data_IF_899944429814
#
_entry.id   IF_899944429814
#
_cell.length_a   1.000
_cell.length_b   1.000
_cell.length_c   1.000
_cell.angle_alpha   90.00
_cell.angle_beta   90.00
_cell.angle_gamma   90.00
#
_symmetry.space_group_name_H-M   'P 1'
#
loop_
_entity.id
_entity.type
_entity.pdbx_description
1 polymer ?
#
# COMPACT_ATOMS: atom_id res chain seq x y z
N UNK A 1 -27.80 5.94 -18.13
CA UNK A 1 -26.54 5.46 -17.47
C UNK A 1 -26.60 5.50 -16.10
N UNK A 2 -26.25 4.45 -15.33
CA UNK A 2 -26.02 4.72 -13.77
C UNK A 2 -24.80 5.38 -13.76
N UNK A 3 -24.75 6.21 -12.74
CA UNK A 3 -23.10 7.21 -12.66
C UNK A 3 -21.94 6.15 -12.44
N UNK A 4 -20.94 6.01 -12.65
CA UNK A 4 -19.36 5.23 -12.38
C UNK A 4 -19.00 6.05 -10.71
N UNK A 5 -18.72 5.67 -10.20
CA UNK A 5 -17.96 6.15 -9.10
C UNK A 5 -16.48 5.53 -9.42
N UNK A 6 -15.32 6.24 -9.67
CA UNK A 6 -13.95 6.07 -10.04
C UNK A 6 -13.41 6.36 -8.39
N UNK A 7 -12.44 5.79 -8.03
CA UNK A 7 -11.20 6.06 -6.52
C UNK A 7 -10.09 6.05 -7.03
N UNK A 8 -9.18 7.35 -7.24
CA UNK A 8 -7.66 6.76 -7.38
C UNK A 8 -7.13 6.93 -5.74
N UNK A 9 -6.60 5.75 -5.34
CA UNK A 9 -5.94 5.98 -4.17
C UNK A 9 -4.42 5.97 -4.36
N UNK A 10 -3.95 6.91 -3.03
CA UNK A 10 -2.61 7.14 -3.11
C UNK A 10 -2.25 6.41 -2.08
N UNK A 11 -1.17 6.31 -1.06
CA UNK A 11 -0.60 5.47 -0.07
C UNK A 11 -0.71 6.66 1.12
N UNK A 12 -1.32 5.66 2.52
CA UNK A 12 -1.28 6.48 3.78
C UNK A 12 0.32 6.71 4.14
N UNK A 13 0.29 6.59 5.33
CA UNK A 13 1.96 7.09 6.55
C UNK A 13 2.27 5.96 5.70
N UNK A 14 3.74 6.50 5.41
CA UNK A 14 4.54 5.27 5.09
C UNK A 14 5.67 5.11 6.28
N UNK A 15 6.50 4.05 6.08
CA UNK A 15 7.18 3.23 7.47
C UNK A 15 8.89 4.07 7.09
N UNK A 16 9.24 4.38 5.96
CA UNK A 16 10.54 4.94 5.77
C UNK A 16 10.80 6.59 5.95
N UNK A 17 9.00 6.92 5.61
CA UNK A 17 9.30 8.62 6.27
C UNK A 17 9.54 8.67 7.85
N UNK A 18 8.57 7.55 8.58
CA UNK A 18 8.59 7.49 10.02
C UNK A 18 10.43 6.97 10.75
N UNK A 19 10.70 6.07 10.12
CA UNK A 19 11.81 5.48 10.19
C UNK A 19 12.65 5.41 9.84
N UNK A 20 13.60 6.35 8.83
CA UNK A 20 14.76 5.99 7.72
C UNK A 20 15.72 4.75 8.17
N UNK A 21 16.06 4.19 7.58
CA UNK A 21 16.46 3.11 7.13
C UNK A 21 15.81 1.42 8.20
N UNK A 22 14.36 1.57 8.24
CA UNK A 22 14.07 0.77 8.81
C UNK A 22 14.10 -0.68 8.25
N UNK A 23 14.04 -0.67 6.78
CA UNK A 23 14.15 -2.11 6.57
C UNK A 23 15.79 -2.72 6.63
N UNK A 24 16.63 -1.78 6.56
CA UNK A 24 17.81 -2.37 7.47
C UNK A 24 17.81 -2.70 8.60
N UNK A 25 17.14 -2.01 9.43
CA UNK A 25 17.61 -2.44 11.26
C UNK A 25 16.37 -3.66 11.22
N UNK A 26 15.40 -3.61 10.43
CA UNK A 26 13.94 -4.75 10.78
C UNK A 26 14.74 -6.17 10.19
N UNK A 27 15.69 -5.94 9.46
CA UNK A 27 16.39 -7.26 8.85
C UNK A 27 18.08 -7.69 8.84
N UNK A 28 18.33 -6.95 10.03
CA UNK A 28 19.61 -6.91 10.06
C UNK A 28 20.21 -8.65 10.95
N UNK A 29 19.04 -9.22 11.26
CA UNK A 29 19.56 -10.70 12.02
C UNK A 29 18.90 -11.93 10.85
N UNK A 30 18.80 -11.29 9.21
CA UNK A 30 18.70 -12.58 8.23
C UNK A 30 16.93 -12.67 8.20
N UNK A 31 16.00 -11.85 9.03
CA UNK A 31 15.12 -12.53 9.14
C UNK A 31 14.01 -10.69 9.37
N UNK A 32 13.18 -10.72 9.25
CA UNK A 32 12.04 -8.92 9.02
C UNK A 32 11.47 -9.52 10.82
N UNK A 33 12.29 -8.68 11.05
CA UNK A 33 11.41 -8.04 13.02
C UNK A 33 10.88 -6.57 13.46
N UNK A 34 10.07 -6.29 13.67
CA UNK A 34 9.39 -4.93 13.84
C UNK A 34 10.73 -4.54 15.40
N UNK A 35 10.75 -2.95 15.03
CA UNK A 35 11.52 -2.82 16.17
C UNK A 35 10.17 -1.34 16.77
N UNK A 36 9.49 -1.31 16.37
CA UNK A 36 8.46 -0.32 16.80
C UNK A 36 7.17 -0.54 16.88
N UNK A 37 6.13 -0.22 17.59
CA UNK A 37 4.55 -0.82 17.48
C UNK A 37 3.99 -0.07 16.14
N UNK A 38 3.98 0.79 15.66
CA UNK A 38 3.84 1.36 14.82
C UNK A 38 3.90 0.74 13.41
N UNK A 39 4.98 -0.18 13.33
CA UNK A 39 5.42 -1.17 12.09
C UNK A 39 4.69 -2.18 12.27
N UNK A 40 4.57 -3.08 10.61
CA UNK A 40 3.79 -3.90 10.91
C UNK A 40 4.51 -5.39 11.44
N UNK A 41 4.08 -6.07 12.39
CA UNK A 41 4.42 -7.22 12.66
C UNK A 41 5.11 -7.86 11.69
N UNK A 42 4.82 -7.95 10.64
CA UNK A 42 4.73 -8.97 9.62
C UNK A 42 4.90 -8.54 8.67
N UNK A 43 5.88 -8.55 7.54
CA UNK A 43 5.96 -8.22 6.19
C UNK A 43 4.76 -8.68 5.24
N UNK A 44 4.43 -8.19 3.85
CA UNK A 44 3.45 -8.80 2.95
C UNK A 44 4.26 -10.39 2.30
N UNK A 45 3.36 -11.15 2.38
CA UNK A 45 4.03 -12.80 1.83
C UNK A 45 4.09 -12.33 0.16
N UNK A 46 5.29 -11.68 -0.08
CA UNK A 46 5.85 -11.15 -0.68
C UNK A 46 7.09 -12.01 -1.25
N UNK A 47 7.70 -13.16 -2.21
CA UNK A 47 7.99 -14.05 -2.57
C UNK A 47 9.56 -12.96 -3.42
N UNK A 48 10.12 -12.19 -2.25
CA UNK A 48 10.60 -10.86 -3.24
C UNK A 48 12.17 -10.21 -2.22
N UNK A 49 13.17 -10.28 -2.25
CA UNK A 49 14.43 -9.91 -1.27
C UNK A 49 14.20 -8.62 -0.34
N UNK A 50 14.36 -8.52 0.54
CA UNK A 50 14.56 -7.35 1.63
C UNK A 50 14.79 -6.16 0.99
N UNK A 51 16.13 -6.00 0.17
CA UNK A 51 16.48 -4.87 -0.27
C UNK A 51 15.26 -4.27 -1.18
N UNK A 52 14.21 -4.98 -1.96
CA UNK A 52 13.29 -4.55 -2.63
C UNK A 52 12.30 -3.27 -2.11
N UNK A 53 12.20 -3.88 -0.68
CA UNK A 53 11.12 -2.61 0.20
C UNK A 53 11.88 -1.39 0.29
N UNK A 54 12.91 -1.52 0.44
CA UNK A 54 13.86 0.22 0.39
C UNK A 54 13.39 1.25 -0.52
N UNK A 55 13.29 1.22 -1.65
CA UNK A 55 12.87 1.58 -2.65
C UNK A 55 11.27 1.64 -3.15
N UNK A 56 10.78 0.09 -2.25
CA UNK A 56 9.37 0.15 -2.91
C UNK A 56 8.79 -0.46 -1.29
N UNK A 57 8.69 1.10 -0.60
CA UNK A 57 8.17 0.58 1.19
C UNK A 57 6.84 0.43 1.02
N UNK A 58 6.49 -0.15 2.79
CA UNK A 58 5.15 -0.10 3.24
C UNK A 58 4.91 0.78 3.84
N UNK A 59 3.34 0.57 4.09
CA UNK A 59 2.65 1.92 5.08
C UNK A 59 2.43 1.09 6.86
N UNK A 60 2.45 2.08 7.65
CA UNK A 60 2.52 1.54 8.76
C UNK A 60 1.06 1.17 9.16
N UNK A 61 0.98 0.51 10.93
CA UNK A 61 -0.21 0.51 11.38
C UNK A 61 -0.97 1.31 11.52
N UNK A 62 -0.72 2.61 11.81
CA UNK A 62 -1.51 3.88 11.63
C UNK A 62 -2.03 4.18 10.19
N UNK A 63 -1.14 3.68 9.06
CA UNK A 63 -1.60 3.79 7.91
C UNK A 63 -2.49 2.62 7.26
N UNK A 64 -2.55 2.14 8.04
CA UNK A 64 -3.29 0.53 7.57
C UNK A 64 -4.79 0.85 8.60
N UNK A 65 -4.77 1.84 9.74
CA UNK A 65 -6.13 2.00 10.60
C UNK A 65 -6.41 3.21 9.80
N UNK A 66 -5.71 4.18 9.57
CA UNK A 66 -6.22 5.30 8.69
C UNK A 66 -7.01 5.15 7.50
N UNK A 67 -6.88 3.89 6.90
CA UNK A 67 -7.23 3.44 5.74
C UNK A 67 -8.58 3.03 5.40
N UNK A 68 -8.46 2.00 6.51
CA UNK A 68 -9.69 1.29 7.07
C UNK A 68 -10.84 2.24 7.55
N UNK A 69 -10.63 3.40 8.21
CA UNK A 69 -11.31 4.22 8.38
C UNK A 69 -11.65 5.25 7.07
N UNK A 70 -11.33 5.62 6.67
CA UNK A 70 -11.46 6.37 4.98
C UNK A 70 -12.54 5.13 4.66
N UNK A 71 -12.29 4.18 4.29
CA UNK A 71 -13.68 2.60 3.72
C UNK A 71 -14.63 2.87 4.99
N UNK A 72 -14.48 3.08 5.30
CA UNK A 72 -15.85 2.91 7.01
C UNK A 72 -16.47 4.18 6.45
N UNK A 73 -16.22 5.38 6.17
CA UNK A 73 -16.49 6.60 5.90
C UNK A 73 -17.09 6.20 4.74
N UNK A 74 -16.68 6.18 3.26
CA UNK A 74 -17.22 5.52 2.29
C UNK A 74 -18.62 4.84 2.35
N UNK A 75 -18.37 4.02 2.70
CA UNK A 75 -19.41 2.90 3.31
C UNK A 75 -21.06 3.65 4.03
N UNK A 76 -20.54 4.22 4.93
CA UNK A 76 -21.30 5.33 5.66
C UNK A 76 -22.02 6.11 4.88
N UNK A 77 -21.25 6.94 4.04
CA UNK A 77 -21.64 7.79 2.99
C UNK A 77 -22.17 7.11 2.03
N UNK A 78 -22.44 5.90 1.61
CA UNK A 78 -23.34 5.36 0.60
C UNK A 78 -22.69 5.73 -0.91
N UNK A 79 -21.02 5.64 -1.05
CA UNK A 79 -19.98 6.35 -2.01
C UNK A 79 -18.79 5.37 -2.28
N UNK A 80 -19.64 3.97 -2.03
CA UNK A 80 -18.97 3.13 -2.16
C UNK A 80 -18.07 3.12 -3.96
N UNK A 81 -16.59 2.85 -4.39
CA UNK A 81 -16.39 2.80 -5.40
C UNK A 81 -16.94 2.15 -6.06
N UNK A 82 -17.00 1.96 -8.01
CA UNK A 82 -17.66 1.05 -8.75
C UNK A 82 -16.09 0.56 -9.43
N UNK A 83 -14.76 1.68 -9.24
CA UNK A 83 -13.30 0.86 -9.58
C UNK A 83 -12.51 1.53 -8.78
N UNK A 84 -11.44 1.03 -8.34
CA UNK A 84 -10.36 1.57 -7.75
C UNK A 84 -9.44 1.67 -8.48
N UNK A 85 -8.33 2.95 -8.48
CA UNK A 85 -7.07 2.41 -9.16
C UNK A 85 -6.22 2.94 -8.24
N UNK A 86 -5.36 2.26 -8.39
CA UNK A 86 -3.56 2.52 -7.63
C UNK A 86 -2.07 2.97 -8.70
N UNK A 87 -1.34 3.31 -8.32
CA UNK A 87 -0.14 3.02 -8.43
C UNK A 87 0.73 1.83 -7.93
N UNK A 88 1.73 1.17 -8.90
CA UNK A 88 1.97 -0.36 -8.69
C UNK A 88 2.74 -0.33 -7.10
N UNK A 89 3.32 0.93 -6.62
CA UNK A 89 4.02 1.10 -5.21
C UNK A 89 2.80 0.55 -4.13
N UNK A 90 3.37 -0.37 -3.80
CA UNK A 90 3.24 -1.51 -2.39
C UNK A 90 2.62 -0.56 -1.28
N UNK A 91 3.10 0.50 -0.54
CA UNK A 91 2.24 1.76 0.19
C UNK A 91 0.67 1.84 -0.66
N UNK A 92 0.46 2.51 -1.34
CA UNK A 92 -0.92 2.56 -2.79
C UNK A 92 -1.35 0.98 -2.85
N UNK A 93 -1.19 0.27 -2.90
CA UNK A 93 -1.95 -0.81 -3.16
C UNK A 93 -2.38 -1.49 -1.52
N UNK A 94 -1.39 -1.73 -0.54
CA UNK A 94 -2.00 -1.52 0.31
C UNK A 94 -2.81 -0.61 1.23
N UNK A 95 -3.11 0.45 1.12
CA UNK A 95 -3.72 1.47 1.28
C UNK A 95 -5.01 1.22 0.74
N UNK A 96 -4.82 0.95 -0.68
CA UNK A 96 -6.40 0.72 -1.09
C UNK A 96 -7.53 -0.79 -0.72
N UNK A 97 -6.38 -1.38 -0.42
CA UNK A 97 -6.84 -2.80 0.19
C UNK A 97 -7.87 -2.75 1.79
N UNK A 98 -6.99 -1.69 2.42
CA UNK A 98 -7.41 -1.52 3.66
C UNK A 98 -8.35 -0.58 3.45
N UNK A 99 -8.62 0.57 2.89
CA UNK A 99 -9.88 1.03 2.18
C UNK A 99 -10.70 0.04 1.81
N UNK A 100 -10.43 -0.83 0.99
CA UNK A 100 -11.94 -1.78 0.87
C UNK A 100 -12.08 -2.70 1.73
N UNK A 101 -11.10 -3.33 2.72
CA UNK A 101 -11.29 -3.81 4.14
C UNK A 101 -12.14 -3.37 5.51
N UNK A 102 -11.95 -2.13 5.11
CA UNK A 102 -12.71 -1.10 5.74
C UNK A 102 -14.17 -0.91 5.32
N UNK A 103 -14.47 -1.30 4.10
CA UNK A 103 -16.02 -1.13 3.52
C UNK A 103 -16.27 -2.33 3.63
N UNK A 104 -15.81 -3.79 4.03
CA UNK A 104 -16.27 -5.13 3.46
C UNK A 104 -16.39 -5.45 2.28
N UNK A 105 -15.78 -5.07 1.12
CA UNK A 105 -15.74 -4.62 -0.17
C UNK A 105 -14.40 -5.46 -0.95
N UNK A 106 -13.28 -6.36 -0.31
CA UNK A 106 -12.02 -6.05 -0.75
C UNK A 106 -12.27 -7.96 -1.89
N UNK A 107 -12.96 -8.80 -1.52
CA UNK A 107 -13.33 -9.21 -2.18
C UNK A 107 -14.44 -9.11 -3.64
N UNK A 108 -14.88 -8.04 -3.71
CA UNK A 108 -16.13 -7.28 -4.49
C UNK A 108 -15.59 -6.49 -5.55
N UNK A 109 -14.92 -5.53 -5.02
CA UNK A 109 -14.30 -4.31 -5.97
C UNK A 109 -12.21 -4.45 -6.10
N UNK A 110 -11.90 -4.72 -7.09
CA UNK A 110 -10.80 -4.91 -7.39
C UNK A 110 -10.12 -3.77 -7.83
N UNK A 111 -8.21 -3.70 -7.30
CA UNK A 111 -7.32 -2.61 -7.20
C UNK A 111 -6.94 -2.63 -8.89
N UNK A 112 -7.32 -1.94 -9.76
CA UNK A 112 -6.28 -1.67 -11.37
C UNK A 112 -5.05 -1.04 -11.01
N UNK A 113 -4.24 -1.54 -10.87
CA UNK A 113 -2.92 -0.99 -11.14
C UNK A 113 -2.72 -0.11 -12.60
N UNK A 114 -2.71 0.85 -11.89
CA UNK A 114 -1.79 2.14 -13.04
C UNK A 114 -0.48 2.61 -13.35
N UNK A 115 0.45 2.47 -13.64
CA UNK A 115 1.61 2.67 -13.41
C UNK A 115 1.82 3.79 -13.71
N UNK A 116 0.71 5.02 -14.69
CA UNK A 116 1.12 6.24 -15.15
C UNK A 116 0.61 6.93 -13.47
N UNK A 117 0.64 6.47 -12.57
CA UNK A 117 -0.16 7.01 -11.29
C UNK A 117 1.31 7.10 -10.47
N UNK A 118 2.44 6.22 -10.21
CA UNK A 118 3.54 6.61 -9.85
C UNK A 118 4.37 8.08 -9.54
N UNK A 119 4.69 8.34 -8.90
CA UNK A 119 4.80 9.65 -8.52
C UNK A 119 6.64 9.85 -9.27
N UNK A 120 6.68 10.78 -9.32
CA UNK A 120 7.74 11.51 -9.93
C UNK A 120 9.08 10.30 -9.88
N UNK A 121 9.61 10.23 -11.26
CA UNK A 121 10.61 9.07 -11.21
C UNK A 121 11.89 9.67 -10.83
N UNK A 122 12.07 11.00 -10.99
CA UNK A 122 13.41 11.93 -10.53
C UNK A 122 13.63 11.85 -9.15
N UNK A 123 12.67 11.69 -7.89
CA UNK A 123 12.90 10.89 -6.87
C UNK A 123 13.21 9.53 -6.55
N UNK A 124 13.87 8.87 -7.91
CA UNK A 124 14.20 7.58 -7.37
C UNK A 124 15.69 7.87 -7.95
N UNK A 125 16.78 8.37 -7.62
CA UNK A 125 17.78 7.99 -8.06
C UNK A 125 18.56 7.15 -8.32
N UNK A 126 18.27 6.19 -8.14
CA UNK A 126 18.58 4.81 -8.23
C UNK A 126 17.69 3.71 -9.50
N UNK A 127 16.62 4.30 -10.18
CA UNK A 127 16.40 4.28 -11.24
C UNK A 127 14.75 3.99 -10.52
N UNK A 128 13.79 3.12 -11.26
CA UNK A 128 12.42 3.03 -10.84
C UNK A 128 12.94 1.75 -9.91
N UNK A 129 11.58 1.75 -8.26
CA UNK A 129 12.14 0.98 -7.86
C UNK A 129 11.05 -0.63 -8.54
N UNK A 130 11.82 -1.73 -8.00
CA UNK A 130 10.87 -2.92 -8.71
C UNK A 130 10.02 -3.44 -7.62
N UNK A 131 8.68 -2.96 -8.41
CA UNK A 131 6.97 -3.42 -7.59
C UNK A 131 6.72 -4.92 -7.43
N UNK A 132 6.22 -5.59 -6.63
CA UNK A 132 5.47 -6.87 -6.60
C UNK A 132 4.62 -6.39 -8.22
N UNK A 133 4.91 -7.89 -8.33
CA UNK A 133 3.95 -8.30 -9.39
C UNK A 133 2.87 -8.75 -9.16
N UNK A 134 1.90 -8.58 -10.41
CA UNK A 134 0.40 -8.78 -10.27
C UNK A 134 0.06 -9.98 -9.27
N UNK A 135 0.92 -11.30 -9.67
CA UNK A 135 0.64 -12.72 -9.29
C UNK A 135 1.48 -12.54 -7.62
N UNK A 136 2.16 -11.58 -7.74
CA UNK A 136 2.59 -11.55 -5.72
C UNK A 136 1.39 -11.03 -4.95
N UNK A 137 0.61 -10.04 -6.04
CA UNK A 137 -0.55 -9.54 -5.14
C UNK A 137 -1.71 -9.79 -5.38
N UNK A 138 -2.07 -11.23 -5.59
CA UNK A 138 -3.34 -12.17 -5.73
C UNK A 138 -3.69 -12.95 -4.63
#
# INVERSE_FOLDING_TARGET
MLPCRLVVMRHGERIDDLFPEWIHKSTSSGLYQAFDLNMPLTLPELKRPFKHYEDDTIISEMGFVLAEMVGRGLLINKSIPDIIYASPALRCVQTAHSVLKGMGKENEIKIRIEPTLFEFTELHPNGKPKFATPEELY
#
